data_IF_973315711942
#
_entry.id   IF_973315711942
#
_cell.length_a   1.000
_cell.length_b   1.000
_cell.length_c   1.000
_cell.angle_alpha   90.00
_cell.angle_beta   90.00
_cell.angle_gamma   90.00
#
_symmetry.space_group_name_H-M   'P 1'
#
loop_
_entity.id
_entity.type
_entity.pdbx_description
1 polymer ?
#
# COMPACT_ATOMS: atom_id res chain seq x y z
N UNK A 1 -7.25 25.58 -4.20
CA UNK A 1 -6.93 23.82 -5.33
C UNK A 1 -7.82 23.37 -5.45
N UNK A 2 -7.81 22.59 -6.39
CA UNK A 2 -8.72 22.40 -7.22
C UNK A 2 -8.61 20.57 -6.30
N UNK A 3 -9.94 20.28 -5.96
CA UNK A 3 -9.65 18.97 -5.43
C UNK A 3 -10.50 17.93 -6.82
N UNK A 4 -9.19 17.02 -7.12
CA UNK A 4 -9.59 16.13 -8.20
C UNK A 4 -9.64 15.13 -7.58
N UNK A 5 -11.27 14.81 -7.98
CA UNK A 5 -12.20 13.55 -7.90
C UNK A 5 -11.39 12.50 -8.43
N UNK A 6 -11.49 11.45 -7.86
CA UNK A 6 -10.60 10.05 -8.43
C UNK A 6 -11.55 9.61 -9.60
N UNK A 7 -10.50 9.03 -10.40
CA UNK A 7 -11.13 8.54 -11.66
C UNK A 7 -12.45 7.29 -10.96
N UNK A 8 -13.61 7.41 -11.85
CA UNK A 8 -14.69 6.24 -11.73
C UNK A 8 -14.11 4.39 -11.58
N UNK A 9 -12.65 4.40 -12.67
CA UNK A 9 -13.18 3.40 -12.45
C UNK A 9 -11.79 2.40 -11.32
N UNK A 10 -11.94 3.62 -10.40
CA UNK A 10 -10.60 3.17 -9.08
C UNK A 10 -12.28 2.52 -7.94
N UNK A 11 -13.47 3.24 -8.21
CA UNK A 11 -15.06 3.09 -7.07
C UNK A 11 -14.65 1.86 -6.81
N UNK A 12 -14.27 0.55 -7.58
CA UNK A 12 -14.52 -1.10 -7.16
C UNK A 12 -13.55 -1.02 -5.76
N UNK A 13 -12.33 -0.41 -5.91
CA UNK A 13 -11.33 -0.86 -5.41
C UNK A 13 -11.89 0.08 -3.66
N UNK A 14 -12.48 0.51 -3.46
CA UNK A 14 -13.18 1.10 -2.43
C UNK A 14 -14.19 1.21 -2.16
N UNK A 15 -14.67 -0.25 -1.99
CA UNK A 15 -16.26 -0.73 -1.39
C UNK A 15 -16.51 -0.27 -0.01
N UNK A 16 -15.54 0.19 0.47
CA UNK A 16 -15.76 0.36 2.26
C UNK A 16 -15.67 2.08 2.43
N UNK A 17 -15.64 2.93 1.07
CA UNK A 17 -16.06 4.17 1.63
C UNK A 17 -16.53 4.68 0.50
N UNK A 18 -17.06 6.24 1.35
CA UNK A 18 -17.98 6.94 0.09
C UNK A 18 -16.67 7.46 -1.15
N UNK A 19 -16.62 6.53 -1.96
CA UNK A 19 -15.79 7.21 -2.96
C UNK A 19 -16.14 8.68 -3.49
N UNK A 20 -17.40 9.42 -3.11
CA UNK A 20 -17.58 10.85 -3.69
C UNK A 20 -16.89 11.50 -2.55
N UNK A 21 -16.60 11.06 -1.71
CA UNK A 21 -15.57 11.85 -0.67
C UNK A 21 -14.17 12.12 -1.05
N UNK A 22 -13.99 10.76 -1.26
CA UNK A 22 -12.62 10.50 -1.40
C UNK A 22 -11.74 11.99 -2.61
N UNK A 23 -10.72 12.08 -2.29
CA UNK A 23 -9.89 12.96 -3.01
C UNK A 23 -8.16 12.61 -3.56
N UNK A 24 -7.75 12.81 -4.10
CA UNK A 24 -6.53 12.60 -4.73
C UNK A 24 -5.65 13.97 -3.98
N UNK A 25 -6.23 14.55 -2.90
CA UNK A 25 -5.43 15.99 -2.39
C UNK A 25 -5.31 15.11 -0.83
N UNK A 26 -6.50 14.80 -0.06
CA UNK A 26 -6.65 14.59 1.11
C UNK A 26 -6.39 12.89 1.42
N UNK A 27 -6.32 11.79 0.13
CA UNK A 27 -6.39 10.68 0.59
C UNK A 27 -5.22 10.12 -0.41
N UNK A 28 -4.19 10.64 -0.93
CA UNK A 28 -3.53 10.20 -1.40
C UNK A 28 -2.49 9.05 -1.01
N UNK A 29 -2.51 8.54 0.31
CA UNK A 29 -1.56 7.71 1.09
C UNK A 29 -2.68 6.41 0.93
N UNK A 30 -3.60 6.53 1.32
CA UNK A 30 -4.88 5.36 1.14
C UNK A 30 -4.94 4.84 -0.43
N UNK A 31 -5.19 5.63 -1.63
CA UNK A 31 -5.55 5.25 -2.87
C UNK A 31 -4.37 4.84 -3.14
N UNK A 32 -3.30 4.99 -2.58
CA UNK A 32 -1.92 4.32 -3.66
C UNK A 32 -1.65 3.19 -2.67
N UNK A 33 -2.08 3.05 -1.50
CA UNK A 33 -1.64 1.87 -0.61
C UNK A 33 -2.81 0.66 -1.37
N UNK A 34 -4.30 1.51 -1.45
CA UNK A 34 -5.08 0.47 -2.14
C UNK A 34 -5.00 -0.13 -3.75
N UNK A 35 -4.47 0.71 -4.16
CA UNK A 35 -4.22 0.66 -6.00
C UNK A 35 -2.77 -0.46 -5.71
N UNK A 36 -1.84 -0.76 -4.97
CA UNK A 36 -0.40 -1.10 -4.84
C UNK A 36 -1.05 -2.83 -4.36
N UNK A 37 -2.28 -2.59 -3.31
CA UNK A 37 -2.58 -4.32 -2.47
C UNK A 37 -3.38 -4.84 -3.35
N UNK A 38 -4.76 -4.04 -4.02
CA UNK A 38 -5.97 -4.76 -4.67
C UNK A 38 -5.87 -4.29 -5.93
N UNK A 39 -5.34 -3.37 -6.71
CA UNK A 39 -5.41 -2.86 -7.84
C UNK A 39 -5.22 -3.61 -9.27
N UNK A 40 -5.91 -3.77 -10.11
CA UNK A 40 -5.81 -4.63 -11.15
C UNK A 40 -4.71 -3.81 -12.28
N UNK A 41 -4.06 -4.59 -13.42
CA UNK A 41 -2.99 -3.27 -14.15
C UNK A 41 -3.86 -2.18 -14.54
N UNK A 42 -5.29 -2.02 -14.66
CA UNK A 42 -5.10 -0.28 -15.39
C UNK A 42 -5.08 0.06 -14.09
N UNK A 43 -5.70 -0.33 -12.86
CA UNK A 43 -5.42 1.12 -11.59
C UNK A 43 -3.66 1.41 -11.35
N UNK A 44 -3.26 0.17 -11.31
CA UNK A 44 -1.43 0.00 -11.61
C UNK A 44 -1.25 1.41 -12.50
N UNK A 45 -1.45 1.03 -13.64
CA UNK A 45 -1.14 1.66 -14.92
C UNK A 45 -1.67 3.22 -14.95
N UNK A 46 -2.79 3.28 -14.28
CA UNK A 46 -3.47 4.54 -13.86
C UNK A 46 -2.21 5.61 -12.75
N UNK A 47 -2.12 4.51 -11.66
CA UNK A 47 -1.37 5.14 -11.17
C UNK A 47 0.03 5.83 -11.00
N UNK A 48 0.56 4.95 -12.20
CA UNK A 48 1.94 5.32 -12.37
C UNK A 48 1.99 6.61 -13.09
N UNK A 49 1.14 6.58 -14.18
CA UNK A 49 1.14 7.78 -15.16
C UNK A 49 0.65 8.85 -14.24
N UNK A 50 -0.06 9.11 -13.50
CA UNK A 50 -0.24 9.40 -12.40
C UNK A 50 0.70 10.84 -11.60
N UNK A 51 1.49 9.48 -10.82
CA UNK A 51 2.45 10.01 -10.19
C UNK A 51 4.07 10.11 -10.90
N UNK A 52 4.20 8.72 -11.36
CA UNK A 52 5.82 8.57 -12.47
C UNK A 52 6.24 7.54 -11.31
N UNK A 53 6.89 6.85 -11.89
CA UNK A 53 7.62 5.41 -11.00
C UNK A 53 8.46 6.03 -10.21
N UNK A 54 9.06 7.18 -10.27
CA UNK A 54 10.36 7.79 -9.36
C UNK A 54 9.49 8.33 -7.93
N UNK A 55 8.22 8.95 -8.34
CA UNK A 55 6.98 8.99 -6.89
C UNK A 55 7.03 8.33 -6.25
N UNK A 56 6.30 6.88 -7.32
CA UNK A 56 5.80 5.80 -6.46
C UNK A 56 7.04 4.83 -5.54
N UNK A 57 8.28 4.81 -6.10
CA UNK A 57 9.37 4.55 -5.28
C UNK A 57 9.48 4.70 -4.32
N UNK A 58 10.00 6.36 -4.22
CA UNK A 58 9.87 7.24 -2.76
C UNK A 58 8.74 6.62 -2.07
N UNK A 59 7.52 6.27 -2.64
CA UNK A 59 6.51 6.32 -1.80
C UNK A 59 6.55 4.83 -0.97
N UNK A 60 6.80 3.59 -2.05
CA UNK A 60 7.25 2.00 -1.08
C UNK A 60 7.81 2.34 -0.09
N UNK A 61 9.08 3.01 -0.36
CA UNK A 61 10.37 2.98 0.56
C UNK A 61 10.05 3.78 1.86
N UNK A 62 9.23 4.91 1.84
CA UNK A 62 8.95 5.58 3.14
C UNK A 62 7.85 4.83 3.75
N UNK A 63 7.50 4.06 2.83
CA UNK A 63 6.11 3.16 4.25
C UNK A 63 6.90 1.84 4.30
N UNK A 64 7.65 1.39 3.60
CA UNK A 64 9.20 0.22 3.87
C UNK A 64 8.16 -0.58 3.11
N UNK A 65 7.41 -0.69 2.09
CA UNK A 65 6.49 -1.82 1.93
C UNK A 65 5.59 -2.04 2.28
N UNK A 66 4.68 -1.43 3.53
CA UNK A 66 3.55 -1.52 4.47
C UNK A 66 2.56 -2.14 3.38
N UNK A 67 1.78 -3.01 4.09
CA UNK A 67 0.47 -3.93 3.62
C UNK A 67 0.79 -4.61 1.94
N UNK A 68 2.01 -4.36 1.21
CA UNK A 68 2.82 -5.49 0.56
C UNK A 68 2.94 -6.75 0.63
N UNK A 69 2.58 -7.95 0.00
CA UNK A 69 2.95 -9.23 0.42
C UNK A 69 4.42 -9.56 -0.19
N UNK A 70 4.95 -10.31 0.39
CA UNK A 70 6.46 -10.70 0.09
C UNK A 70 6.09 -10.58 -2.42
N UNK A 71 5.34 -11.46 -2.94
CA UNK A 71 5.22 -11.76 -3.85
C UNK A 71 5.73 -10.38 -4.53
N UNK A 72 4.20 -9.27 -4.29
CA UNK A 72 4.23 -8.14 -4.74
C UNK A 72 5.58 -7.07 -4.31
N UNK A 73 6.26 -7.29 -2.76
CA UNK A 73 7.57 -6.45 -3.15
C UNK A 73 8.85 -6.67 -4.03
N UNK A 74 8.60 -8.10 -4.42
CA UNK A 74 9.71 -8.29 -5.44
C UNK A 74 9.10 -8.58 -6.57
N UNK A 75 7.96 -8.21 -7.16
CA UNK A 75 7.21 -7.39 -8.22
C UNK A 75 7.89 -5.81 -8.35
N UNK A 76 7.42 -5.29 -7.36
CA UNK A 76 8.09 -3.39 -7.07
C UNK A 76 9.38 -3.58 -7.17
N UNK A 77 10.60 -4.35 -6.34
CA UNK A 77 11.85 -4.61 -6.90
C UNK A 77 12.51 -4.75 -8.15
N UNK A 78 11.77 -5.25 -8.91
CA UNK A 78 11.76 -5.38 -10.47
C UNK A 78 11.54 -3.89 -11.11
N UNK A 79 10.59 -3.69 -11.34
CA UNK A 79 9.80 -2.12 -11.73
C UNK A 79 10.62 -1.30 -11.53
N UNK A 80 10.58 -1.11 -10.34
CA UNK A 80 10.71 0.40 -9.65
C UNK A 80 12.49 0.16 -9.07
N UNK A 81 13.52 -0.57 -9.68
CA UNK A 81 14.66 -0.89 -9.15
C UNK A 81 15.16 -0.21 -8.31
N UNK A 82 14.03 -0.92 -7.36
CA UNK A 82 14.57 -0.83 -5.15
C UNK A 82 15.26 -1.71 -5.20
N UNK A 83 16.53 -0.93 -4.55
CA UNK A 83 17.41 -2.04 -3.88
C UNK A 83 17.47 -3.48 -3.38
N UNK A 84 17.42 -4.27 -3.82
CA UNK A 84 17.28 -5.84 -2.84
C UNK A 84 17.87 -5.78 -2.07
N UNK A 85 18.87 -4.82 -1.15
CA UNK A 85 19.25 -4.88 0.19
C UNK A 85 18.05 -3.86 1.11
N UNK A 86 17.42 -3.35 0.67
CA UNK A 86 15.79 -2.65 1.14
C UNK A 86 15.11 -3.37 1.51
N UNK A 87 14.48 -4.14 0.50
CA UNK A 87 13.63 -4.80 0.07
C UNK A 87 13.33 -6.01 0.85
N UNK A 88 14.53 -6.73 0.79
CA UNK A 88 15.19 -8.17 1.87
C UNK A 88 15.06 -7.26 3.80
N UNK A 89 15.05 -6.18 3.82
CA UNK A 89 15.21 -5.71 5.14
C UNK A 89 13.80 -5.77 5.61
N UNK A 90 12.95 -5.07 4.57
CA UNK A 90 11.77 -5.21 4.82
C UNK A 90 10.30 -6.36 5.05
N UNK A 91 11.21 -7.79 4.03
CA UNK A 91 10.67 -8.69 4.17
C UNK A 91 11.31 -9.73 5.76
N UNK A 92 12.14 -9.35 6.30
CA UNK A 92 13.02 -9.79 7.27
C UNK A 92 11.92 -9.01 8.48
N UNK A 93 11.58 -7.76 8.45
CA UNK A 93 10.98 -7.65 9.77
C UNK A 93 9.30 -8.08 10.12
N UNK A 94 8.86 -8.24 8.55
CA UNK A 94 7.35 -8.91 8.22
C UNK A 94 7.13 -10.17 9.14
N UNK A 95 8.27 -11.06 8.75
CA UNK A 95 8.66 -12.31 9.10
C UNK A 95 8.67 -12.22 10.64
N UNK A 96 9.36 -11.50 11.87
CA UNK A 96 9.32 -11.03 13.03
C UNK A 96 8.17 -10.22 13.37
N UNK A 97 7.52 -9.48 12.92
CA UNK A 97 6.36 -9.38 13.13
C UNK A 97 5.34 -10.47 12.98
N UNK A 98 5.01 -10.80 11.89
CA UNK A 98 4.30 -12.36 12.22
C UNK A 98 4.11 -13.22 13.09
N UNK A 99 5.96 -13.33 13.57
CA UNK A 99 5.70 -14.01 15.05
C UNK A 99 5.67 -13.32 16.60
N UNK A 100 5.87 -12.48 16.36
CA UNK A 100 5.34 -11.53 17.45
C UNK A 100 3.88 -11.71 17.61
N UNK A 101 3.18 -11.00 16.39
CA UNK A 101 1.71 -11.34 16.53
C UNK A 101 0.98 -12.67 16.66
N UNK A 102 1.48 -13.47 16.99
CA UNK A 102 1.21 -15.16 17.29
C UNK A 102 1.52 -15.53 18.88
N UNK A 103 2.57 -14.77 19.62
CA UNK A 103 3.21 -15.07 20.52
C UNK A 103 2.29 -13.77 21.79
N UNK A 104 1.48 -13.13 21.19
CA UNK A 104 0.80 -12.21 22.24
C UNK A 104 -0.62 -13.46 22.88
N UNK A 105 0.10 -13.53 23.81
CA UNK A 105 -1.33 -14.26 24.38
C UNK A 105 -2.29 -12.88 24.50
N UNK A 106 -3.23 -13.75 24.20
CA UNK A 106 -4.66 -12.75 25.19
C UNK A 106 -4.73 -12.90 26.49
N UNK A 107 -4.12 -11.92 27.16
CA UNK A 107 -4.44 -11.88 28.24
C UNK A 107 -5.28 -10.92 28.53
N UNK A 108 -6.27 -12.01 28.89
CA UNK A 108 -7.07 -11.39 30.13
C UNK A 108 -7.52 -9.78 30.45
N UNK A 109 -8.81 -9.57 29.65
CA UNK A 109 -10.15 -8.76 30.21
C UNK A 109 -10.51 -9.38 31.15
N UNK A 110 -10.07 -9.52 32.27
CA UNK A 110 -10.89 -9.88 33.67
C UNK A 110 -12.39 -8.77 33.72
N UNK A 111 -13.42 -9.08 33.42
CA UNK A 111 -14.48 -8.50 33.91
C UNK A 111 -14.32 -8.66 35.70
N UNK A 112 -14.39 -7.58 36.19
CA UNK A 112 -15.20 -7.51 37.75
C UNK A 112 -14.82 -6.03 37.61
#
# INVERSE_FOLDING_TARGET
>A
MMKHSLPNRLRPLFWDYDFNALTWEEDRDLVIKRILTSGDWNAINWLRSHIGDASLKEWIQQHQGDGLSPRQLRFWELVLEIPRRQVNAWLSMERQNTWEKRIIPKSSTQRS
#
